data_IF_762688078964
#
_entry.id   IF_762688078964
#
_cell.length_a   1.000
_cell.length_b   1.000
_cell.length_c   1.000
_cell.angle_alpha   90.00
_cell.angle_beta   90.00
_cell.angle_gamma   90.00
#
_symmetry.space_group_name_H-M   'P 1'
#
loop_
_entity.id
_entity.type
_entity.pdbx_description
1 polymer ?
#
# COMPACT_ATOMS: atom_id res chain seq x y z
N UNK A 1 -24.50 -9.11 5.81
CA UNK A 1 -23.31 -9.17 4.38
C UNK A 1 -22.39 -9.22 6.32
N UNK A 2 -21.42 -9.94 5.78
CA UNK A 2 -20.38 -10.62 6.80
C UNK A 2 -19.44 -10.22 6.39
N UNK A 3 -18.25 -9.94 7.48
CA UNK A 3 -16.69 -9.32 7.11
C UNK A 3 -16.00 -9.94 5.65
N UNK A 4 -15.95 -11.46 5.97
CA UNK A 4 -15.49 -11.79 4.30
C UNK A 4 -15.93 -11.64 3.51
N UNK A 5 -17.95 -11.89 3.60
CA UNK A 5 -18.03 -11.26 2.19
C UNK A 5 -18.06 -10.21 1.71
N UNK A 6 -17.56 -9.10 2.75
CA UNK A 6 -17.56 -7.58 2.44
C UNK A 6 -15.83 -7.48 1.32
N UNK A 7 -14.96 -7.77 2.21
CA UNK A 7 -13.55 -7.77 1.37
C UNK A 7 -13.72 -9.09 0.08
N UNK A 8 -14.46 -9.64 0.36
CA UNK A 8 -14.26 -10.60 -1.26
C UNK A 8 -15.67 -9.63 -2.53
N UNK A 9 -16.37 -8.72 -2.07
CA UNK A 9 -17.13 -8.19 -2.84
C UNK A 9 -16.14 -7.11 -3.42
N UNK A 10 -15.13 -6.54 -2.62
CA UNK A 10 -14.60 -5.36 -3.10
C UNK A 10 -12.83 -5.89 -3.01
N UNK A 11 -12.44 -6.54 -3.04
CA UNK A 11 -11.31 -7.06 -3.52
C UNK A 11 -11.10 -6.80 -5.59
N UNK A 12 -11.90 -7.39 -6.24
CA UNK A 12 -11.45 -7.25 -7.45
C UNK A 12 -11.57 -5.53 -7.71
N UNK A 13 -11.84 -5.03 -7.26
CA UNK A 13 -12.07 -3.55 -7.43
C UNK A 13 -10.91 -2.67 -7.30
N UNK A 14 -10.54 -3.13 -5.63
CA UNK A 14 -8.74 -2.62 -5.06
C UNK A 14 -7.71 -3.47 -6.33
N UNK A 15 -7.98 -4.34 -6.71
CA UNK A 15 -6.89 -5.25 -7.45
C UNK A 15 -6.67 -4.16 -8.78
N UNK A 16 -8.11 -4.00 -9.52
CA UNK A 16 -8.01 -3.34 -10.59
C UNK A 16 -7.26 -1.99 -10.78
N UNK A 17 -7.62 -1.05 -9.22
CA UNK A 17 -7.33 -0.14 -9.16
C UNK A 17 -5.46 0.06 -8.52
N UNK A 18 -5.19 -1.05 -7.91
CA UNK A 18 -3.31 -1.14 -7.96
C UNK A 18 -2.65 -1.62 -8.96
N UNK A 19 -3.26 -2.08 -10.40
CA UNK A 19 -2.85 -2.85 -11.16
C UNK A 19 -2.74 -1.57 -12.05
N UNK A 20 -3.76 -0.51 -11.92
CA UNK A 20 -4.08 0.98 -13.31
C UNK A 20 -2.79 1.65 -12.41
N UNK A 21 -2.48 2.08 -10.83
CA UNK A 21 -1.65 2.92 -10.38
C UNK A 21 -0.19 1.81 -10.81
N UNK A 22 -0.38 0.68 -11.26
CA UNK A 22 1.48 0.13 -11.32
C UNK A 22 1.27 -0.75 -12.86
N UNK A 23 1.16 0.36 -13.67
CA UNK A 23 1.01 -0.19 -14.88
C UNK A 23 2.30 -1.53 -15.56
N UNK A 24 1.80 -2.20 -16.33
CA UNK A 24 2.73 -3.77 -16.75
C UNK A 24 3.84 -3.12 -17.72
N UNK A 25 3.81 -2.38 -18.25
CA UNK A 25 4.70 -1.69 -19.22
C UNK A 25 5.36 -0.51 -18.74
N UNK A 26 5.34 -0.45 -17.14
CA UNK A 26 6.45 0.67 -16.84
C UNK A 26 8.12 -0.39 -17.15
N UNK A 27 9.53 0.72 -17.69
CA UNK A 27 10.29 -0.02 -17.76
C UNK A 27 11.12 1.03 -16.34
N UNK A 28 12.22 0.34 -15.98
CA UNK A 28 12.85 -1.07 -16.63
C UNK A 28 12.58 -2.13 -15.95
N UNK A 29 11.88 -3.38 -16.40
CA UNK A 29 11.50 -4.59 -16.54
C UNK A 29 11.09 -5.53 -14.90
N UNK A 30 12.99 -5.49 -14.72
CA UNK A 30 12.91 -6.05 -13.17
C UNK A 30 12.38 -5.47 -12.22
N UNK A 31 12.26 -3.57 -12.16
CA UNK A 31 11.96 -2.85 -11.56
C UNK A 31 10.31 -2.73 -11.05
N UNK A 32 9.38 -2.82 -12.18
CA UNK A 32 8.18 -3.55 -11.99
C UNK A 32 7.81 -4.67 -11.52
N UNK A 33 8.24 -5.44 -12.21
CA UNK A 33 8.02 -6.77 -11.46
C UNK A 33 8.15 -6.85 -9.97
N UNK A 34 9.60 -6.74 -9.49
CA UNK A 34 9.99 -6.42 -8.01
C UNK A 34 8.78 -5.32 -7.38
N UNK A 35 8.31 -4.44 -7.71
CA UNK A 35 7.30 -3.34 -7.06
C UNK A 35 5.95 -4.42 -6.87
N UNK A 36 5.57 -5.32 -7.83
CA UNK A 36 4.20 -6.05 -8.11
C UNK A 36 4.07 -7.37 -6.90
N UNK A 37 5.48 -7.74 -6.88
CA UNK A 37 5.57 -9.13 -6.48
C UNK A 37 4.79 -9.36 -4.96
N UNK A 38 4.91 -8.61 -4.33
CA UNK A 38 3.88 -9.30 -3.12
C UNK A 38 2.94 -8.59 -3.22
N UNK A 39 1.89 -7.81 -3.93
CA UNK A 39 0.93 -7.93 -4.87
C UNK A 39 -0.06 -8.42 -5.49
N UNK A 40 0.76 -8.67 -6.09
CA UNK A 40 0.49 -10.05 -6.95
C UNK A 40 0.14 -11.53 -6.33
N UNK A 41 1.09 -11.65 -4.94
CA UNK A 41 0.99 -12.70 -4.15
C UNK A 41 0.01 -12.65 -3.02
N UNK A 42 -1.12 -11.62 -3.62
CA UNK A 42 -2.51 -11.52 -2.52
C UNK A 42 -2.32 -11.09 -1.36
N UNK A 43 -3.10 -11.25 -0.63
CA UNK A 43 -3.31 -10.63 0.71
C UNK A 43 -4.69 -10.64 0.93
N UNK A 44 -5.05 -10.67 2.71
CA UNK A 44 -6.46 -10.03 3.49
C UNK A 44 -6.79 -8.98 2.20
N UNK A 45 -6.73 -7.97 2.03
CA UNK A 45 -6.96 -6.46 1.60
C UNK A 45 -7.67 -6.02 2.73
N UNK A 46 -7.78 -6.27 3.86
CA UNK A 46 -8.14 -5.22 5.00
C UNK A 46 -8.50 -4.28 5.20
N UNK A 47 -6.88 -3.35 4.78
CA UNK A 47 -6.36 -2.67 5.23
C UNK A 47 -7.35 -1.56 4.20
N UNK A 48 -7.50 -1.82 2.36
CA UNK A 48 -8.32 -1.13 1.64
C UNK A 48 -9.94 -1.43 1.90
N UNK A 49 -10.27 -2.58 2.60
CA UNK A 49 -11.70 -2.78 2.75
C UNK A 49 -11.90 -1.97 4.23
N UNK A 50 -11.22 -1.70 4.59
CA UNK A 50 -11.65 -0.55 5.75
C UNK A 50 -11.59 0.15 5.75
N UNK A 51 -10.81 1.05 4.75
CA UNK A 51 -11.15 2.33 4.07
C UNK A 51 -12.17 2.77 3.48
N UNK A 52 -12.95 1.88 2.73
CA UNK A 52 -14.01 1.94 1.88
C UNK A 52 -15.04 1.42 2.72
N UNK A 53 -15.33 0.65 4.15
CA UNK A 53 -15.91 0.43 4.91
C UNK A 53 -16.52 2.18 5.70
N UNK A 54 -15.21 2.49 6.20
CA UNK A 54 -15.31 3.72 6.59
C UNK A 54 -16.05 5.10 5.98
N UNK A 55 -15.79 5.27 4.34
CA UNK A 55 -16.13 5.84 3.59
C UNK A 55 -18.15 5.54 3.36
N UNK A 56 -18.34 4.18 3.75
CA UNK A 56 -19.83 4.32 4.06
C UNK A 56 -20.60 4.04 5.01
N UNK A 57 -20.03 4.01 6.25
CA UNK A 57 -19.93 4.63 7.74
C UNK A 57 -20.28 6.20 7.76
N UNK A 58 -19.74 7.12 6.99
CA UNK A 58 -20.06 7.91 7.10
C UNK A 58 -20.95 8.91 5.96
N UNK A 59 -21.35 8.20 5.23
CA UNK A 59 -22.44 8.10 4.23
C UNK A 59 -21.97 8.29 2.69
N UNK A 60 -20.39 8.42 2.32
CA UNK A 60 -20.03 8.22 0.90
C UNK A 60 -20.12 6.72 0.36
N UNK A 61 -20.19 6.45 -0.52
CA UNK A 61 -20.18 5.61 -1.83
C UNK A 61 -18.11 4.87 -1.87
N UNK A 62 -18.39 4.05 -1.39
CA UNK A 62 -17.38 3.09 -1.44
C UNK A 62 -16.22 3.13 -2.67
N UNK A 63 -17.26 3.36 -4.15
CA UNK A 63 -16.34 3.22 -5.13
C UNK A 63 -16.03 4.40 -5.07
N UNK A 64 -15.76 6.32 -4.72
CA UNK A 64 -15.22 7.31 -4.32
C UNK A 64 -13.95 6.90 -3.98
N UNK A 65 -13.28 6.04 -2.62
CA UNK A 65 -12.29 5.94 -2.06
C UNK A 65 -11.75 4.99 -2.50
N UNK A 66 -11.86 4.04 -4.06
CA UNK A 66 -10.83 3.16 -4.33
C UNK A 66 -9.26 3.49 -4.47
N UNK A 67 -8.94 4.73 -5.01
CA UNK A 67 -7.56 5.01 -4.94
C UNK A 67 -7.34 5.01 -3.26
N UNK A 68 -8.10 5.95 -2.57
CA UNK A 68 -7.47 5.92 -1.02
C UNK A 68 -7.36 4.30 -0.75
N UNK A 69 -8.23 3.57 -0.80
CA UNK A 69 -8.29 1.96 -0.35
C UNK A 69 -6.95 1.43 -1.12
N UNK A 70 -6.29 1.60 -2.34
CA UNK A 70 -5.06 1.18 -3.09
C UNK A 70 -4.12 1.98 -2.13
N UNK A 71 -4.27 3.41 -2.18
CA UNK A 71 -3.39 3.81 -1.43
C UNK A 71 -2.59 3.20 -0.14
N UNK A 72 -3.91 2.77 0.77
CA UNK A 72 -3.13 1.89 1.75
C UNK A 72 -2.55 0.82 2.12
N UNK A 73 -3.39 0.33 0.73
CA UNK A 73 -2.26 -1.49 0.59
C UNK A 73 -1.08 -0.99 0.31
N UNK A 74 -0.85 -0.27 -0.78
CA UNK A 74 0.62 0.24 -1.25
C UNK A 74 1.20 0.76 0.02
N UNK A 75 0.94 1.50 0.70
CA UNK A 75 1.58 1.93 2.06
C UNK A 75 1.68 0.61 2.90
N UNK A 76 0.74 -0.26 3.26
CA UNK A 76 1.17 -1.44 4.17
C UNK A 76 2.11 -2.61 2.86
N UNK A 77 2.32 -2.28 1.62
CA UNK A 77 2.87 -3.47 0.89
C UNK A 77 4.42 -2.96 0.51
N UNK A 78 4.68 -1.27 0.69
CA UNK A 78 5.99 -0.74 0.65
C UNK A 78 6.91 -1.36 2.09
N UNK A 79 5.92 -1.15 3.31
CA UNK A 79 6.58 -1.25 4.52
C UNK A 79 6.76 -3.07 5.03
N UNK A 80 6.12 -3.88 4.50
CA UNK A 80 6.35 -5.20 3.92
C UNK A 80 7.72 -5.20 3.47
N UNK A 81 8.26 -4.76 2.45
CA UNK A 81 9.12 -5.31 1.41
C UNK A 81 9.96 -4.46 2.41
N UNK A 82 10.63 -3.43 2.79
CA UNK A 82 11.80 -2.43 3.67
C UNK A 82 11.78 -4.00 5.01
N UNK A 83 10.89 -4.06 5.41
CA UNK A 83 11.03 -4.95 6.55
C UNK A 83 11.36 -6.53 6.30
N UNK A 84 11.13 -7.01 5.26
CA UNK A 84 11.46 -8.34 5.01
C UNK A 84 13.20 -7.97 4.67
N UNK A 85 13.84 -7.28 4.57
CA UNK A 85 15.15 -6.78 4.02
C UNK A 85 15.89 -6.65 5.90
N UNK A 86 15.26 -5.98 6.41
CA UNK A 86 15.41 -5.76 8.04
C UNK A 86 15.22 -6.98 9.19
N UNK A 87 14.41 -7.54 8.80
CA UNK A 87 14.36 -8.94 9.59
C UNK A 87 15.06 -10.36 8.61
N UNK A 88 15.49 -9.62 7.88
CA UNK A 88 16.16 -11.02 6.83
C UNK A 88 15.58 -12.04 6.38
N UNK A 89 13.69 -11.34 5.92
CA UNK A 89 13.13 -12.68 5.75
C UNK A 89 13.01 -13.46 4.31
N UNK A 90 12.82 -14.61 4.73
CA UNK A 90 13.13 -15.92 3.43
C UNK A 90 12.08 -15.40 2.42
N UNK A 91 10.85 -15.39 3.33
CA UNK A 91 9.21 -15.99 2.51
C UNK A 91 8.64 -14.70 2.73
N UNK A 92 7.66 -14.39 2.22
CA UNK A 92 6.29 -13.86 3.06
C UNK A 92 5.27 -14.48 1.94
N UNK A 93 4.16 -14.26 2.46
CA UNK A 93 2.83 -14.96 1.48
C UNK A 93 3.14 -15.98 1.04
N UNK A 94 3.99 -17.16 1.55
CA UNK A 94 4.03 -18.06 0.77
C UNK A 94 5.29 -18.40 -0.63
N UNK A 95 5.73 -17.06 -0.67
CA UNK A 95 6.49 -16.72 -2.00
C UNK A 95 7.81 -15.92 -1.18
N UNK A 96 8.96 -16.59 -1.94
CA UNK A 96 10.06 -15.31 -1.47
C UNK A 96 9.93 -14.22 -1.53
N UNK A 97 10.89 -13.43 -0.48
CA UNK A 97 10.69 -11.86 -0.63
C UNK A 97 11.08 -11.07 -1.98
N UNK A 98 11.33 -10.19 -1.83
CA UNK A 98 11.60 -9.08 -2.74
C UNK A 98 13.20 -8.83 -3.11
N UNK A 99 13.66 -8.85 -1.64
CA UNK A 99 15.31 -8.90 -1.54
C UNK A 99 16.00 -10.32 -2.17
N UNK A 100 15.15 -11.43 -1.79
CA UNK A 100 15.25 -12.72 -2.10
C UNK A 100 16.05 -12.92 -3.46
N UNK A 101 14.80 -12.44 -4.37
CA UNK A 101 14.48 -12.43 -6.07
C UNK A 101 15.66 -11.21 -6.84
N UNK A 102 15.59 -10.64 -6.10
CA UNK A 102 16.24 -9.19 -7.32
C UNK A 102 17.19 -8.65 -6.74
N UNK A 103 17.73 -8.97 -4.90
CA UNK A 103 18.88 -8.43 -4.34
C UNK A 103 18.07 -6.58 -3.58
N UNK A 104 18.79 -6.61 -2.48
CA UNK A 104 18.45 -5.62 -1.14
C UNK A 104 18.20 -4.13 -1.93
N UNK A 105 19.54 -3.78 -2.90
CA UNK A 105 18.70 -2.52 -4.02
C UNK A 105 17.84 -2.24 -4.82
N UNK A 106 17.36 -3.28 -5.13
CA UNK A 106 16.07 -3.56 -6.16
C UNK A 106 14.83 -3.69 -5.24
N UNK A 107 14.56 -4.38 -3.86
CA UNK A 107 14.10 -4.32 -3.05
C UNK A 107 13.46 -2.86 -2.43
N UNK A 108 14.75 -2.49 -2.18
CA UNK A 108 14.82 -0.51 -1.59
C UNK A 108 13.98 0.17 -2.46
N UNK A 109 14.16 -0.08 -3.92
CA UNK A 109 13.79 1.14 -4.73
C UNK A 109 12.46 0.51 -5.27
N UNK A 110 11.77 -0.89 -4.85
CA UNK A 110 10.68 -1.00 -5.11
C UNK A 110 9.68 -0.71 -4.35
N UNK A 111 10.27 -0.86 -2.85
CA UNK A 111 9.44 -0.31 -1.65
C UNK A 111 9.07 0.98 -2.03
N UNK A 112 10.23 2.02 -2.35
CA UNK A 112 10.36 3.84 -2.47
C UNK A 112 8.94 4.16 -3.82
N UNK A 113 8.73 3.36 -4.48
CA UNK A 113 8.40 3.36 -5.66
C UNK A 113 6.85 3.02 -5.13
N UNK A 114 6.26 2.34 -4.28
CA UNK A 114 5.24 1.68 -4.05
C UNK A 114 4.98 2.66 -3.08
N UNK A 115 5.79 3.72 -2.21
CA UNK A 115 5.80 4.67 -1.21
C UNK A 115 5.17 5.82 -2.07
N UNK A 116 5.85 6.44 -3.37
CA UNK A 116 5.39 7.40 -4.20
C UNK A 116 4.10 7.12 -4.55
N UNK A 117 4.09 6.26 -4.93
CA UNK A 117 2.65 5.85 -5.42
C UNK A 117 1.42 5.85 -4.47
N UNK A 118 1.77 6.09 -3.10
CA UNK A 118 1.00 6.14 -2.14
C UNK A 118 0.22 7.64 -2.26
N UNK A 119 1.35 8.50 -2.44
CA UNK A 119 0.69 9.85 -2.53
C UNK A 119 0.09 10.56 -4.06
N UNK A 120 0.38 9.57 -4.92
CA UNK A 120 -0.39 9.69 -6.32
C UNK A 120 -1.48 9.25 -6.00
N UNK A 121 -1.42 7.99 -5.58
CA UNK A 121 -3.12 7.58 -5.07
C UNK A 121 -4.31 8.51 -4.55
N UNK A 122 -3.50 9.06 -3.46
CA UNK A 122 -4.42 9.85 -2.76
C UNK A 122 -4.78 11.33 -3.37
N UNK A 123 -3.47 11.74 -4.42
CA UNK A 123 -4.03 13.10 -5.11
C UNK A 123 -5.38 11.98 -6.04
N UNK A 124 -4.80 11.32 -6.85
CA UNK A 124 -6.21 10.83 -7.61
C UNK A 124 -7.29 10.47 -7.08
N UNK A 125 -7.38 10.73 -5.44
CA UNK A 125 -8.68 10.03 -4.87
C UNK A 125 -9.54 11.68 -4.15
N UNK A 126 -8.12 12.41 -4.11
CA UNK A 126 -8.59 14.12 -3.89
C UNK A 126 -9.11 15.02 -4.99
N UNK A 127 -8.72 14.45 -5.61
CA UNK A 127 -9.10 15.12 -7.30
C UNK A 127 -10.72 14.09 -7.79
N UNK A 128 -10.89 12.90 -7.48
CA UNK A 128 -12.41 12.50 -8.15
C UNK A 128 -12.97 13.03 -7.20
N UNK A 129 -12.82 13.11 -5.77
CA UNK A 129 -13.75 13.74 -4.40
C UNK A 129 -13.77 15.32 -4.49
N UNK A 130 -13.37 16.23 -5.71
CA UNK A 130 -13.76 17.48 -5.76
C UNK A 130 -12.80 17.90 -4.41
N UNK A 131 -11.82 17.59 -3.77
CA UNK A 131 -10.90 18.33 -2.36
C UNK A 131 -10.05 18.90 -3.09
N UNK A 132 -10.79 20.38 -2.41
CA UNK A 132 -9.87 21.64 -3.04
C UNK A 132 -8.77 21.89 -1.59
N UNK A 133 -8.02 22.93 -1.85
CA UNK A 133 -7.11 23.62 -0.84
C UNK A 133 -6.63 22.74 0.54
N UNK A 134 -7.18 23.50 1.71
CA UNK A 134 -7.19 22.73 2.77
C UNK A 134 -7.55 21.60 3.20
N UNK A 135 -8.52 20.61 2.72
CA UNK A 135 -9.37 19.60 2.85
C UNK A 135 -8.29 18.33 2.22
N UNK A 136 -7.58 18.59 0.48
CA UNK A 136 -6.53 18.04 0.56
C UNK A 136 -5.25 17.78 0.88
N UNK A 137 -4.85 19.24 1.42
CA UNK A 137 -4.14 19.42 1.88
C UNK A 137 -4.01 17.98 3.53
N UNK A 138 -4.92 18.65 4.03
CA UNK A 138 -4.82 18.14 5.35
C UNK A 138 -5.19 16.04 5.13
N UNK A 139 -5.52 15.85 3.97
CA UNK A 139 -5.54 14.50 3.68
C UNK A 139 -3.90 13.97 3.81
N UNK A 140 -3.26 14.77 3.01
CA UNK A 140 -2.08 14.60 2.48
C UNK A 140 -1.12 14.44 3.78
N UNK A 141 -1.79 15.31 4.71
CA UNK A 141 -0.75 15.90 6.22
C UNK A 141 -1.07 14.79 7.16
N UNK A 142 -2.56 13.45 7.05
CA UNK A 142 -2.95 12.65 7.84
C UNK A 142 -2.13 11.54 7.58
N UNK A 143 -1.60 10.98 5.98
CA UNK A 143 -1.35 9.87 6.18
C UNK A 143 0.76 10.36 6.15
N UNK A 144 1.13 11.19 5.48
CA UNK A 144 2.40 11.58 6.08
C UNK A 144 2.47 11.12 7.62
N UNK A 145 1.59 12.09 8.49
CA UNK A 145 2.34 11.53 9.93
C UNK A 145 1.97 9.96 10.30
N UNK A 146 0.63 9.50 9.79
CA UNK A 146 0.46 8.30 10.15
C UNK A 146 2.26 7.10 9.18
N UNK A 147 2.58 7.83 8.42
CA UNK A 147 3.89 7.58 7.75
C UNK A 147 4.97 7.12 8.75
N UNK A 148 5.06 8.47 9.02
CA UNK A 148 6.12 8.94 10.10
C UNK A 148 6.10 7.97 11.60
N UNK A 149 4.92 7.77 12.08
CA UNK A 149 4.88 7.05 13.13
C UNK A 149 4.95 5.55 12.77
N UNK A 150 4.31 4.56 11.42
CA UNK A 150 4.94 3.81 11.28
C UNK A 150 6.21 3.29 11.25
N UNK A 151 6.96 4.30 10.43
CA UNK A 151 8.55 4.00 10.67
C UNK A 151 9.28 4.06 12.27
N UNK A 152 8.23 5.18 12.92
CA UNK A 152 8.92 5.38 14.10
C UNK A 152 8.96 4.03 15.13
N UNK A 153 7.40 3.26 15.03
CA UNK A 153 7.20 2.10 15.13
C UNK A 153 8.64 0.60 15.16
N UNK A 154 8.62 0.70 13.55
CA UNK A 154 9.88 -0.02 13.26
C UNK A 154 11.49 0.27 14.21
N UNK A 155 11.39 1.66 13.79
CA UNK A 155 12.87 1.98 14.31
C UNK A 155 12.73 1.42 16.06
N UNK A 156 11.93 1.46 17.08
CA UNK A 156 11.73 1.20 17.96
C UNK A 156 11.22 -0.25 18.28
N UNK A 157 11.18 -1.08 17.39
CA UNK A 157 11.30 -2.44 17.19
C UNK A 157 12.73 -3.15 17.36
N UNK A 158 13.19 -2.70 16.07
CA UNK A 158 14.41 -2.81 15.80
C UNK A 158 15.79 -2.34 16.64
N UNK A 159 15.20 -1.44 17.85
CA UNK A 159 16.06 -0.94 18.53
C UNK A 159 16.26 -2.03 19.94
N UNK A 160 14.69 -2.30 19.96
CA UNK A 160 14.24 -3.52 21.14
C UNK A 160 14.59 -5.01 21.06
N UNK A 161 15.12 -5.27 20.01
CA UNK A 161 15.44 -6.60 19.67
C UNK A 161 17.29 -6.34 19.87
N UNK A 162 18.09 -5.54 19.94
CA UNK A 162 18.95 -5.44 19.96
C UNK A 162 19.48 -5.21 21.19
N UNK A 163 18.87 -5.21 22.02
CA UNK A 163 19.13 -5.80 23.89
C UNK A 163 18.98 -7.03 23.87
#
# INVERSE_FOLDING_TARGET
MNVLEYINKWTPAVERTLNRLLPAGTRPLPFIQASKHLIRAGGKRLRPCLTLACCEVVGGRAEEVLEAAAAFELLHTFSLIHDDIMDHSDLRRGVKTVHRIWGEPMAILAGDALFAKVFEALSLNAKRMGLEGGKAAHLFQMVSRASFELSRGQAMDMLFSQR
#
